data_IF_073790233118
#
_entry.id   IF_073790233118
#
_cell.length_a   1.000
_cell.length_b   1.000
_cell.length_c   1.000
_cell.angle_alpha   90.00
_cell.angle_beta   90.00
_cell.angle_gamma   90.00
#
_symmetry.space_group_name_H-M   'P 1'
#
loop_
_entity.id
_entity.type
_entity.pdbx_description
1 polymer ?
#
# COMPACT_ATOMS: atom_id res chain seq x y z
N UNK A 1 -2.35 5.61 -3.11
CA UNK A 1 -1.41 5.03 -2.11
C UNK A 1 -1.77 5.79 -0.82
N UNK A 2 -1.56 4.90 0.57
CA UNK A 2 -2.01 5.60 1.51
C UNK A 2 -0.64 5.39 2.37
N UNK A 3 -0.18 7.14 2.71
CA UNK A 3 0.58 6.95 3.61
C UNK A 3 0.11 6.87 5.05
N UNK A 4 1.46 6.31 5.81
CA UNK A 4 0.88 6.23 7.39
C UNK A 4 -0.43 5.14 8.18
N UNK A 5 0.22 3.63 7.08
CA UNK A 5 -1.17 2.74 6.86
C UNK A 5 -1.45 2.33 8.43
N UNK A 6 -0.86 2.46 9.55
CA UNK A 6 -0.85 2.22 10.36
C UNK A 6 -2.24 3.57 11.72
N UNK A 7 -2.17 4.40 11.08
CA UNK A 7 -3.10 5.46 11.85
C UNK A 7 -4.39 4.84 11.65
N UNK A 8 -5.38 5.36 12.54
CA UNK A 8 -6.35 4.90 12.72
C UNK A 8 -7.13 5.41 10.94
N UNK A 9 -6.77 6.81 10.57
CA UNK A 9 -7.46 7.40 8.67
C UNK A 9 -7.06 5.70 8.11
N UNK A 10 -5.28 5.72 7.92
CA UNK A 10 -4.60 4.37 7.67
C UNK A 10 -5.15 3.43 7.79
N UNK A 11 -5.76 2.54 8.75
CA UNK A 11 -6.60 1.17 8.76
C UNK A 11 -7.96 1.21 8.52
N UNK A 12 -8.65 2.27 8.20
CA UNK A 12 -9.74 2.78 7.61
C UNK A 12 -9.66 2.80 6.01
N UNK A 13 -8.63 3.41 5.29
CA UNK A 13 -8.35 3.71 4.03
C UNK A 13 -8.51 2.02 3.07
N UNK A 14 -7.39 1.26 4.06
CA UNK A 14 -6.91 0.16 3.75
C UNK A 14 -7.88 -0.75 2.96
N UNK A 15 -8.79 -0.80 4.27
CA UNK A 15 -9.95 -1.64 4.36
C UNK A 15 -10.91 -1.40 3.09
N UNK A 16 -11.40 0.28 2.78
CA UNK A 16 -12.57 0.55 2.29
C UNK A 16 -11.65 0.39 0.81
N UNK A 17 -10.25 0.91 0.62
CA UNK A 17 -9.82 0.35 -0.51
C UNK A 17 -9.73 -1.05 -1.70
N UNK A 18 -9.72 -2.20 -0.16
CA UNK A 18 -9.48 -3.11 -0.56
C UNK A 18 -10.87 -3.87 -1.28
N UNK A 19 -12.08 -3.38 -0.44
CA UNK A 19 -13.62 -4.30 -0.39
C UNK A 19 -13.72 -3.42 -2.08
N UNK A 20 -13.57 -2.28 -2.38
CA UNK A 20 -13.44 -1.42 -3.51
C UNK A 20 -12.98 -2.40 -4.55
N UNK A 21 -12.50 -3.36 -4.67
CA UNK A 21 -11.19 -4.24 -5.33
C UNK A 21 -10.11 -3.20 -6.34
N UNK A 22 -9.93 -1.87 -5.57
CA UNK A 22 -8.35 -1.92 -5.96
C UNK A 22 -7.59 -2.55 -5.01
N UNK A 23 -6.14 -2.16 -5.63
CA UNK A 23 -4.61 -2.75 -5.35
C UNK A 23 -4.07 -1.65 -4.16
N UNK A 24 -4.14 -2.06 -3.01
CA UNK A 24 -3.69 -1.03 -2.10
C UNK A 24 -2.26 -0.96 -1.80
N UNK A 25 -1.43 -0.06 -2.27
CA UNK A 25 -0.41 -0.27 -1.54
C UNK A 25 -0.03 1.40 -0.17
N UNK A 26 0.33 0.66 0.93
CA UNK A 26 0.72 1.58 1.40
C UNK A 26 2.49 2.03 2.11
N UNK A 27 2.60 2.74 2.95
CA UNK A 27 3.82 2.88 3.57
C UNK A 27 3.66 2.90 4.96
N UNK A 28 4.43 2.12 5.87
CA UNK A 28 4.33 2.10 7.16
C UNK A 28 5.78 1.55 7.93
N UNK A 29 6.30 1.86 9.05
CA UNK A 29 7.40 1.08 9.28
C UNK A 29 7.44 -0.46 9.73
N UNK A 30 8.62 -0.91 10.05
CA UNK A 30 9.06 -2.22 10.08
C UNK A 30 7.55 -3.31 10.75
N UNK A 31 7.58 -2.86 11.73
CA UNK A 31 6.91 -3.61 12.46
C UNK A 31 4.99 -3.58 11.72
N UNK A 32 4.27 -2.05 11.73
CA UNK A 32 3.47 -1.72 12.11
C UNK A 32 2.73 -2.69 10.20
N UNK A 33 4.18 -2.67 9.32
CA UNK A 33 3.91 -3.40 7.82
C UNK A 33 3.26 -4.92 7.69
N UNK A 34 3.01 -5.65 9.07
CA UNK A 34 2.45 -6.60 9.42
C UNK A 34 1.05 -6.62 9.50
N UNK A 35 1.01 -5.48 10.60
CA UNK A 35 -0.74 -5.07 10.49
C UNK A 35 -1.46 -4.53 9.13
N UNK A 36 -0.88 -3.93 8.66
CA UNK A 36 -0.94 -2.90 7.62
C UNK A 36 -1.39 -4.38 6.68
N UNK A 37 -0.79 -5.53 6.28
CA UNK A 37 -0.93 -6.41 5.53
C UNK A 37 -1.88 -7.00 6.22
N UNK A 38 -2.69 -7.22 7.54
CA UNK A 38 -4.04 -8.01 7.92
C UNK A 38 -4.93 -7.41 8.06
N UNK A 39 -4.77 -5.74 7.78
CA UNK A 39 -6.06 -5.25 7.17
C UNK A 39 -6.06 -5.26 5.69
N UNK A 40 -5.55 -6.26 4.90
CA UNK A 40 -5.56 -5.80 3.43
C UNK A 40 -4.74 -5.27 2.48
N UNK A 41 -3.70 -4.38 2.91
CA UNK A 41 -2.67 -4.26 1.98
C UNK A 41 -1.66 -5.31 1.30
N UNK A 42 -1.91 -5.02 -0.14
CA UNK A 42 -1.34 -5.58 -0.76
C UNK A 42 0.29 -5.43 -1.63
N UNK A 43 0.85 -4.33 -0.57
CA UNK A 43 1.99 -3.67 -0.89
C UNK A 43 2.54 -3.19 0.60
N UNK A 44 3.33 -2.99 1.13
CA UNK A 44 3.74 -2.46 2.18
C UNK A 44 5.04 -2.63 1.95
N UNK A 45 5.80 -0.73 1.94
CA UNK A 45 6.81 -0.66 1.99
C UNK A 45 7.05 0.30 2.72
N UNK A 46 8.39 0.39 3.64
CA UNK A 46 9.13 0.50 4.50
C UNK A 46 9.69 1.87 4.19
N UNK A 47 9.08 3.03 4.77
CA UNK A 47 9.24 4.47 4.27
C UNK A 47 10.81 4.90 4.90
N UNK A 48 11.24 3.78 5.70
CA UNK A 48 12.78 4.17 6.20
C UNK A 48 13.44 3.43 5.94
N UNK A 49 13.92 2.41 5.22
CA UNK A 49 14.20 1.93 4.53
C UNK A 49 14.54 1.63 2.80
N UNK A 50 13.21 2.34 2.38
CA UNK A 50 13.15 1.78 0.99
C UNK A 50 12.54 3.18 -0.10
N UNK A 51 13.30 3.46 -0.89
CA UNK A 51 12.75 4.97 -1.73
C UNK A 51 11.15 4.06 -2.25
N UNK A 52 10.14 4.81 -1.44
CA UNK A 52 8.73 4.12 -2.27
C UNK A 52 8.10 4.68 -3.63
N UNK A 53 8.88 6.04 -4.36
CA UNK A 53 8.95 6.17 -5.70
C UNK A 53 9.09 5.53 -7.09
N UNK A 54 10.31 4.95 -6.54
CA UNK A 54 11.82 3.86 -6.85
C UNK A 54 10.24 2.35 -7.39
N UNK A 55 10.06 1.94 -5.63
CA UNK A 55 9.27 0.86 -5.79
C UNK A 55 8.23 0.94 -6.18
N UNK A 56 7.18 2.01 -6.49
CA UNK A 56 6.17 2.05 -6.84
C UNK A 56 6.23 1.76 -8.65
N UNK A 57 7.38 2.92 -9.44
CA UNK A 57 7.77 2.40 -10.07
C UNK A 57 7.94 1.02 -10.94
N UNK A 58 8.61 0.19 -10.00
CA UNK A 58 8.51 -1.41 -10.25
C UNK A 58 7.83 -1.61 -10.01
N UNK A 59 6.81 -1.88 -9.79
CA UNK A 59 5.43 -2.41 -9.60
C UNK A 59 4.42 -2.07 -10.84
N UNK A 60 4.26 -0.77 -11.29
CA UNK A 60 3.73 -0.21 -12.39
C UNK A 60 4.44 -0.73 -13.37
N UNK A 61 5.43 -0.83 -13.48
CA UNK A 61 6.04 -1.01 -14.91
C UNK A 61 5.89 -2.64 -15.18
N UNK A 62 5.08 -3.59 -14.12
CA UNK A 62 4.36 -4.62 -14.59
C UNK A 62 3.36 -4.41 -15.02
N UNK A 63 2.43 -3.39 -14.83
CA UNK A 63 1.21 -3.07 -14.74
C UNK A 63 0.89 -2.01 -15.46
N UNK A 64 0.74 -1.60 -16.90
CA UNK A 64 0.83 -0.40 -16.92
C UNK A 64 -0.68 0.43 -16.57
N UNK A 65 -0.66 1.88 -15.74
CA UNK A 65 -1.64 2.52 -15.63
C UNK A 65 -3.15 2.48 -16.13
N UNK A 66 -4.10 1.81 -16.03
CA UNK A 66 -5.58 1.74 -17.01
C UNK A 66 -5.55 0.61 -17.20
N UNK A 67 -4.77 0.18 -17.12
CA UNK A 67 -5.00 -1.37 -17.59
C UNK A 67 -5.84 -2.90 -16.97
N UNK A 68 -7.17 -2.30 -17.24
CA UNK A 68 -8.07 -3.45 -15.76
C UNK A 68 -8.38 -2.59 -15.10
N UNK A 69 -10.46 -2.56 -14.98
CA UNK A 69 -11.24 -3.49 -15.34
C UNK A 69 -10.98 -4.88 -15.61
#
# INVERSE_FOLDING_TARGET
MIHGGSSGIGTFAIQVTKCIGAKVFVTAGTEEKKFCKELGADVCINYKTEDFVARIKKLEAKVPYGSRF
#
